data_IF_040854648866
#
_entry.id   IF_040854648866
#
_cell.length_a   1.000
_cell.length_b   1.000
_cell.length_c   1.000
_cell.angle_alpha   90.00
_cell.angle_beta   90.00
_cell.angle_gamma   90.00
#
_symmetry.space_group_name_H-M   'P 1'
#
loop_
_entity.id
_entity.type
_entity.pdbx_description
1 polymer ?
#
# COMPACT_ATOMS: atom_id res chain seq x y z
N UNK A 1 -22.88 -2.27 -60.49
CA UNK A 1 -21.75 -1.10 -59.42
C UNK A 1 -22.77 -0.48 -58.76
N UNK A 2 -21.95 -0.59 -56.87
CA UNK A 2 -22.96 -1.18 -55.67
C UNK A 2 -23.52 -0.18 -55.42
N UNK A 3 -24.92 -1.03 -54.99
CA UNK A 3 -25.98 -0.34 -53.58
C UNK A 3 -25.87 0.32 -52.68
N UNK A 4 -26.32 1.35 -52.42
CA UNK A 4 -25.99 1.52 -50.76
C UNK A 4 -27.30 1.10 -49.45
N UNK A 5 -26.33 0.45 -48.82
CA UNK A 5 -27.28 0.16 -47.62
C UNK A 5 -26.44 0.30 -46.22
N UNK A 6 -27.42 1.48 -45.35
CA UNK A 6 -27.33 1.71 -44.62
C UNK A 6 -27.87 0.76 -43.81
N UNK A 7 -26.93 0.33 -42.56
CA UNK A 7 -27.32 -0.01 -41.39
C UNK A 7 -27.09 0.08 -39.99
N UNK A 8 -28.67 0.72 -39.75
CA UNK A 8 -28.58 1.39 -38.29
C UNK A 8 -29.00 -0.06 -37.39
N UNK A 9 -27.31 -0.43 -36.28
CA UNK A 9 -27.46 -1.17 -35.97
C UNK A 9 -27.45 -0.36 -34.26
N UNK A 10 -27.99 0.16 -34.12
CA UNK A 10 -28.23 0.39 -32.13
C UNK A 10 -29.14 -0.96 -31.08
N UNK A 11 -27.94 -1.41 -30.98
CA UNK A 11 -27.99 -2.40 -29.78
C UNK A 11 -27.94 -1.47 -28.54
N UNK A 12 -28.81 -1.02 -27.54
CA UNK A 12 -28.72 -0.36 -26.15
C UNK A 12 -28.12 -0.99 -25.77
N UNK A 13 -27.45 -0.69 -24.96
CA UNK A 13 -26.34 -0.89 -23.37
C UNK A 13 -27.42 -1.20 -22.69
N UNK A 14 -27.99 -2.06 -21.94
CA UNK A 14 -28.23 -2.36 -21.06
C UNK A 14 -26.94 -2.63 -19.72
N UNK A 15 -26.60 -1.69 -19.93
CA UNK A 15 -24.78 -1.58 -18.76
C UNK A 15 -25.76 -1.45 -17.51
N UNK A 16 -26.20 -2.49 -16.73
CA UNK A 16 -26.49 -3.13 -15.22
C UNK A 16 -25.54 -2.29 -14.70
N UNK A 17 -25.24 -0.99 -14.25
CA UNK A 17 -24.68 -0.51 -12.93
C UNK A 17 -25.01 -1.74 -11.98
N UNK A 18 -24.20 -2.66 -11.51
CA UNK A 18 -23.98 -3.10 -10.46
C UNK A 18 -24.01 -2.10 -8.98
N UNK A 19 -24.80 -2.13 -8.67
CA UNK A 19 -25.25 -1.14 -7.12
C UNK A 19 -23.99 -1.47 -6.02
N UNK A 20 -23.24 -0.63 -5.94
CA UNK A 20 -22.00 -0.19 -4.75
C UNK A 20 -22.42 -1.39 -3.45
N UNK A 21 -23.72 -0.97 -3.22
CA UNK A 21 -24.32 -1.61 -2.10
C UNK A 21 -24.03 -3.53 -1.92
N UNK A 22 -24.35 -4.18 -3.69
CA UNK A 22 -24.42 -5.36 -3.40
C UNK A 22 -22.78 -5.96 -3.34
N UNK A 23 -21.66 -5.24 -4.12
CA UNK A 23 -20.23 -5.59 -4.37
C UNK A 23 -19.90 -5.27 -2.52
N UNK A 24 -20.21 -4.19 -1.91
CA UNK A 24 -19.73 -3.86 -0.14
C UNK A 24 -20.64 -5.57 0.63
N UNK A 25 -21.48 -5.58 0.03
CA UNK A 25 -22.70 -6.60 0.82
C UNK A 25 -21.22 -8.21 0.63
N UNK A 26 -21.11 -8.57 -0.72
CA UNK A 26 -20.16 -9.90 -1.21
C UNK A 26 -19.06 -9.77 -1.07
N UNK A 27 -18.17 -8.26 -0.44
CA UNK A 27 -17.04 -9.05 0.32
C UNK A 27 -17.25 -8.08 1.29
N UNK A 28 -18.09 -8.20 2.56
CA UNK A 28 -18.34 -8.57 3.62
C UNK A 28 -18.77 -9.81 4.18
N UNK A 29 -19.51 -10.67 3.38
CA UNK A 29 -19.76 -12.38 3.37
C UNK A 29 -18.38 -13.06 2.98
N UNK A 30 -17.75 -12.62 2.07
CA UNK A 30 -16.15 -13.01 1.99
C UNK A 30 -15.36 -12.84 3.23
N UNK A 31 -15.39 -12.06 3.94
CA UNK A 31 -14.77 -11.77 5.04
C UNK A 31 -15.01 -12.47 6.13
N UNK A 32 -16.42 -12.45 6.60
CA UNK A 32 -17.30 -13.00 7.60
C UNK A 32 -16.70 -14.52 6.95
N UNK A 33 -16.95 -15.46 6.11
CA UNK A 33 -16.65 -16.32 5.70
C UNK A 33 -15.25 -16.93 5.73
N UNK A 34 -13.77 -15.93 5.76
CA UNK A 34 -12.93 -16.08 6.05
C UNK A 34 -12.54 -16.23 7.23
N UNK A 35 -13.15 -15.22 7.94
CA UNK A 35 -13.00 -15.16 9.39
C UNK A 35 -13.34 -16.67 10.01
N UNK A 36 -14.52 -17.06 9.64
CA UNK A 36 -15.41 -18.43 10.41
C UNK A 36 -14.26 -19.42 9.90
N UNK A 37 -13.62 -19.32 8.84
CA UNK A 37 -12.38 -20.75 7.81
C UNK A 37 -11.55 -20.50 9.05
N UNK A 38 -10.95 -19.56 9.71
CA UNK A 38 -10.04 -19.46 9.94
C UNK A 38 -9.96 -19.65 11.87
N UNK A 39 -11.70 -19.51 12.17
CA UNK A 39 -12.09 -19.69 13.32
C UNK A 39 -11.44 -21.43 13.96
N UNK A 40 -12.58 -21.74 12.71
CA UNK A 40 -12.44 -23.44 12.42
C UNK A 40 -11.45 -24.35 12.44
N UNK A 41 -10.02 -23.35 11.68
CA UNK A 41 -9.04 -24.14 11.82
C UNK A 41 -8.36 -23.69 13.17
N UNK A 42 -8.43 -22.60 13.65
CA UNK A 42 -8.04 -22.94 14.87
C UNK A 42 -8.88 -23.13 16.43
N UNK A 43 -9.49 -23.64 16.17
CA UNK A 43 -10.41 -24.92 17.34
C UNK A 43 -9.83 -25.73 16.97
N UNK A 44 -9.60 -26.49 15.27
CA UNK A 44 -8.65 -27.84 15.24
C UNK A 44 -7.09 -28.00 15.46
N UNK A 45 -6.97 -27.07 15.84
CA UNK A 45 -4.98 -26.68 16.07
C UNK A 45 -5.18 -26.74 17.38
N UNK A 46 -6.12 -26.18 18.06
CA UNK A 46 -6.15 -25.81 19.64
C UNK A 46 -6.55 -27.78 20.07
N UNK A 47 -7.33 -27.99 19.62
CA UNK A 47 -7.95 -29.43 19.90
C UNK A 47 -6.60 -30.58 20.16
N UNK A 48 -5.91 -30.45 18.86
CA UNK A 48 -4.75 -31.50 18.29
C UNK A 48 -3.39 -31.12 19.79
N UNK A 49 -3.30 -29.49 19.91
CA UNK A 49 -2.80 -28.95 21.00
C UNK A 49 -2.97 -30.11 22.43
N UNK A 50 -4.21 -29.91 22.99
CA UNK A 50 -5.24 -30.54 23.93
C UNK A 50 -4.99 -31.97 23.90
N UNK A 51 -5.04 -32.67 22.84
CA UNK A 51 -4.78 -33.95 22.94
C UNK A 51 -3.32 -34.71 23.18
N UNK A 52 -2.10 -33.71 22.17
CA UNK A 52 -0.62 -34.23 22.68
C UNK A 52 -0.51 -33.89 24.07
N UNK A 53 -1.00 -32.68 24.50
CA UNK A 53 -0.34 -32.38 25.84
C UNK A 53 -0.94 -33.63 26.96
N UNK A 54 -2.11 -34.06 26.16
CA UNK A 54 -2.86 -34.82 27.33
C UNK A 54 -2.23 -36.94 27.36
N UNK A 55 -1.46 -36.58 26.21
CA UNK A 55 -0.93 -38.20 25.39
C UNK A 55 0.35 -38.08 26.48
N UNK A 56 1.10 -36.59 26.80
CA UNK A 56 2.54 -36.20 27.38
C UNK A 56 1.85 -36.81 28.71
N UNK A 57 1.02 -36.09 29.77
CA UNK A 57 0.17 -36.26 31.01
C UNK A 57 0.49 -37.42 31.12
N UNK A 58 -0.41 -38.60 30.07
CA UNK A 58 -0.27 -39.59 30.20
C UNK A 58 0.75 -40.65 30.30
N UNK A 59 2.09 -40.41 29.46
CA UNK A 59 3.26 -40.67 29.61
C UNK A 59 3.91 -40.30 30.58
N UNK A 60 3.68 -39.54 31.55
CA UNK A 60 4.59 -38.50 32.69
C UNK A 60 3.74 -39.75 34.00
N UNK A 61 2.45 -40.29 33.55
CA UNK A 61 1.61 -41.14 34.61
C UNK A 61 2.63 -42.53 34.71
N UNK A 62 2.74 -43.14 33.60
CA UNK A 62 3.28 -44.15 33.31
C UNK A 62 4.55 -44.81 34.24
N UNK A 63 4.82 -45.07 35.50
CA UNK A 63 5.96 -45.00 35.95
C UNK A 63 6.10 -46.57 35.69
N UNK A 64 7.91 -46.50 35.13
CA UNK A 64 9.05 -47.81 34.70
C UNK A 64 9.60 -47.33 35.94
N UNK A 65 9.38 -48.29 37.11
CA UNK A 65 10.17 -48.76 37.67
C UNK A 65 11.52 -48.73 37.40
N UNK A 66 12.70 -48.93 38.32
CA UNK A 66 14.03 -48.51 37.93
C UNK A 66 14.57 -48.07 39.24
N UNK A 67 15.24 -48.82 40.01
CA UNK A 67 16.05 -48.66 41.13
C UNK A 67 17.47 -48.45 40.72
N UNK A 68 17.76 -47.61 41.09
CA UNK A 68 18.54 -47.41 42.03
C UNK A 68 19.47 -46.11 42.70
N UNK A 69 19.42 -45.66 43.72
CA UNK A 69 20.15 -45.04 44.26
C UNK A 69 20.56 -43.49 44.10
N UNK A 70 20.03 -42.91 45.11
CA UNK A 70 21.14 -41.75 46.06
C UNK A 70 21.62 -40.47 46.17
N UNK A 71 20.73 -39.67 47.04
CA UNK A 71 21.62 -38.85 47.97
C UNK A 71 21.08 -37.11 47.35
N UNK A 72 20.49 -36.94 48.31
CA UNK A 72 20.51 -35.34 49.15
C UNK A 72 20.17 -33.89 48.23
N UNK A 73 19.10 -33.21 49.10
CA UNK A 73 18.63 -32.41 49.79
C UNK A 73 18.53 -30.92 49.32
N UNK A 74 17.60 -29.86 49.41
CA UNK A 74 16.41 -29.57 49.33
C UNK A 74 16.60 -27.97 49.44
N UNK A 75 16.29 -26.68 48.74
CA UNK A 75 15.87 -25.49 48.48
C UNK A 75 14.14 -25.69 47.50
N UNK A 76 13.09 -25.10 47.99
CA UNK A 76 12.44 -24.16 48.54
C UNK A 76 12.43 -22.83 47.29
N UNK A 77 11.43 -22.72 47.12
CA UNK A 77 10.23 -21.18 46.98
C UNK A 77 9.35 -21.83 46.03
N UNK A 78 8.12 -21.39 47.25
CA UNK A 78 6.86 -21.48 46.58
C UNK A 78 6.62 -20.45 46.62
N UNK A 79 6.01 -19.62 45.05
CA UNK A 79 5.41 -18.12 45.02
C UNK A 79 3.83 -18.45 44.03
N UNK A 80 2.77 -18.66 45.10
CA UNK A 80 1.59 -18.48 44.41
C UNK A 80 1.18 -17.27 43.37
N UNK A 81 0.46 -17.31 42.55
CA UNK A 81 0.38 -16.67 41.53
C UNK A 81 -1.47 -16.59 41.45
N UNK A 82 -1.70 -16.20 41.95
CA UNK A 82 -3.29 -15.86 42.21
C UNK A 82 -3.68 -14.93 40.62
N UNK A 83 -4.73 -15.31 40.14
CA UNK A 83 -5.29 -14.87 38.64
C UNK A 83 -6.07 -13.28 38.81
N UNK A 84 -5.49 -12.68 38.29
CA UNK A 84 -6.00 -11.21 38.28
C UNK A 84 -7.38 -11.22 37.34
N UNK A 85 -7.98 -11.09 38.06
CA UNK A 85 -9.94 -10.78 37.64
C UNK A 85 -9.56 -9.35 36.78
N UNK A 86 -9.84 -9.23 35.61
CA UNK A 86 -10.10 -8.06 34.83
C UNK A 86 -11.52 -8.06 34.78
N UNK A 87 -12.04 -6.47 35.37
CA UNK A 87 -13.31 -5.94 34.60
C UNK A 87 -13.90 -5.89 33.62
N UNK A 88 -14.83 -6.46 33.58
CA UNK A 88 -16.20 -5.90 32.99
C UNK A 88 -16.39 -4.72 32.55
N UNK A 89 -16.47 -4.09 31.41
CA UNK A 89 -16.47 -2.76 31.39
C UNK A 89 -17.83 -2.74 30.47
N UNK A 90 -18.75 -2.27 30.49
CA UNK A 90 -20.00 -2.65 29.71
C UNK A 90 -20.27 -2.02 28.33
N UNK A 91 -20.41 -2.52 27.16
CA UNK A 91 -21.53 -2.19 26.42
C UNK A 91 -22.81 -1.45 26.70
N UNK A 92 -22.64 -0.81 26.18
CA UNK A 92 -23.92 0.23 26.27
C UNK A 92 -24.00 1.08 25.19
N UNK A 93 -24.92 0.34 24.16
CA UNK A 93 -25.63 1.02 22.85
C UNK A 93 -26.57 1.90 23.13
N UNK A 94 -25.81 3.24 21.93
CA UNK A 94 -26.89 3.97 22.02
C UNK A 94 -26.72 4.64 20.09
N UNK A 95 -27.21 3.76 19.50
CA UNK A 95 -28.06 4.43 18.13
C UNK A 95 -28.20 5.70 18.73
N UNK A 96 -27.94 6.65 17.73
CA UNK A 96 -29.06 7.31 16.50
C UNK A 96 -28.47 7.86 15.33
N UNK A 97 -28.84 7.49 14.75
CA UNK A 97 -29.20 8.65 13.02
C UNK A 97 -28.28 9.43 12.55
N UNK A 98 -27.52 9.14 11.54
CA UNK A 98 -28.69 9.53 10.28
C UNK A 98 -27.81 9.24 8.69
N UNK A 99 -28.85 8.55 8.15
CA UNK A 99 -28.59 7.93 7.23
C UNK A 99 -28.94 9.36 6.03
N UNK A 100 -28.10 9.74 5.67
CA UNK A 100 -27.40 10.19 4.64
C UNK A 100 -27.11 9.57 3.50
N UNK A 101 -26.90 9.24 2.28
CA UNK A 101 -26.50 8.52 1.59
C UNK A 101 -25.08 8.40 1.08
N UNK A 102 -24.17 8.10 2.34
CA UNK A 102 -23.12 8.55 2.37
C UNK A 102 -21.96 7.26 1.15
N UNK A 103 -22.30 7.39 -0.08
CA UNK A 103 -21.12 7.17 -1.14
C UNK A 103 -19.84 6.61 0.15
N UNK A 104 -19.22 5.77 0.01
CA UNK A 104 -18.41 5.35 0.97
C UNK A 104 -16.97 6.33 0.41
N UNK A 105 -16.35 7.15 1.11
CA UNK A 105 -15.58 7.94 0.59
C UNK A 105 -14.44 7.12 0.38
N UNK A 106 -13.53 6.76 -0.89
CA UNK A 106 -12.36 5.75 -0.65
C UNK A 106 -11.69 6.57 0.19
N UNK A 107 -10.99 6.18 1.04
CA UNK A 107 -10.10 6.56 2.21
C UNK A 107 -8.79 6.94 1.09
N UNK A 108 -8.43 7.80 1.18
CA UNK A 108 -6.68 7.80 0.87
C UNK A 108 -6.20 8.99 1.90
N UNK A 109 -4.62 8.77 1.79
CA UNK A 109 -3.78 8.83 2.74
C UNK A 109 -3.36 10.55 2.77
N UNK A 110 -3.65 11.19 1.28
CA UNK A 110 -3.99 12.66 1.50
C UNK A 110 -5.57 13.02 0.79
N UNK A 111 -5.89 14.23 0.75
CA UNK A 111 -7.29 14.43 0.38
C UNK A 111 -6.94 14.56 -1.41
N UNK A 112 -7.32 13.81 -1.85
CA UNK A 112 -8.11 14.11 -3.73
C UNK A 112 -8.92 14.36 -4.03
N UNK A 113 -9.00 15.23 -5.29
CA UNK A 113 -10.09 15.34 -5.90
C UNK A 113 -10.83 13.96 -6.63
N UNK A 114 -12.44 13.77 -6.97
CA UNK A 114 -12.94 12.80 -7.24
C UNK A 114 -12.80 12.72 -8.30
N UNK A 115 -12.07 13.68 -9.68
CA UNK A 115 -11.81 12.79 -10.64
C UNK A 115 -10.37 12.06 -10.57
N UNK A 116 -9.30 12.57 -9.38
CA UNK A 116 -8.08 11.82 -9.54
C UNK A 116 -8.69 10.09 -8.93
N UNK A 117 -9.10 10.10 -8.14
CA UNK A 117 -9.72 9.08 -7.45
C UNK A 117 -10.64 8.12 -8.14
N UNK A 118 -11.50 8.61 -8.80
CA UNK A 118 -11.95 8.16 -10.00
C UNK A 118 -10.93 7.20 -11.03
N UNK A 119 -10.35 8.06 -11.51
CA UNK A 119 -9.20 7.44 -12.39
C UNK A 119 -8.15 6.60 -12.43
N UNK A 120 -7.67 7.38 -10.98
CA UNK A 120 -6.62 6.06 -10.46
C UNK A 120 -6.65 5.04 -9.80
N UNK A 121 -7.84 5.67 -8.64
CA UNK A 121 -8.33 4.66 -7.67
C UNK A 121 -9.59 3.52 -7.89
N UNK A 122 -10.40 4.23 -8.37
CA UNK A 122 -11.31 3.51 -8.27
C UNK A 122 -11.67 2.67 -10.11
N UNK A 123 -10.44 2.83 -10.52
CA UNK A 123 -10.93 2.16 -12.22
C UNK A 123 -10.62 0.98 -11.84
N UNK A 124 -11.76 0.31 -12.99
CA UNK A 124 -12.14 -0.88 -13.51
C UNK A 124 -10.35 -2.39 -13.88
N UNK A 125 -9.40 -1.45 -14.25
CA UNK A 125 -8.32 -1.90 -14.74
C UNK A 125 -7.36 -2.50 -13.44
N UNK A 126 -7.60 -1.81 -12.09
CA UNK A 126 -7.09 -2.06 -10.81
C UNK A 126 -7.69 -3.56 -10.25
N UNK A 127 -8.78 -3.60 -10.47
CA UNK A 127 -9.77 -4.90 -10.19
C UNK A 127 -9.78 -5.92 -10.65
N UNK A 128 -9.76 -5.51 -12.26
CA UNK A 128 -8.74 -6.88 -13.22
C UNK A 128 -7.47 -7.44 -12.52
N UNK A 129 -6.93 -6.30 -12.30
CA UNK A 129 -5.05 -6.77 -11.69
C UNK A 129 -5.65 -7.66 -10.63
N UNK A 130 -6.23 -6.82 -9.41
CA UNK A 130 -6.51 -7.70 -8.43
C UNK A 130 -7.06 -9.17 -8.52
N UNK A 131 -7.84 -9.39 -9.39
CA UNK A 131 -8.03 -10.91 -9.35
C UNK A 131 -7.49 -11.64 -10.77
N UNK A 132 -6.44 -10.95 -11.04
CA UNK A 132 -5.03 -12.09 -11.70
C UNK A 132 -4.46 -12.26 -10.36
N UNK A 133 -3.71 -11.09 -9.64
CA UNK A 133 -2.90 -11.97 -8.27
C UNK A 133 -3.50 -12.46 -7.43
N UNK A 134 -5.07 -12.36 -7.38
CA UNK A 134 -5.58 -13.84 -6.79
C UNK A 134 -5.94 -14.48 -7.48
N UNK A 135 -6.29 -14.78 -8.29
CA UNK A 135 -6.31 -16.34 -9.19
C UNK A 135 -4.77 -16.75 -9.42
N UNK A 136 -3.48 -16.12 -9.66
CA UNK A 136 -2.69 -16.74 -9.73
C UNK A 136 -1.83 -17.23 -8.32
N UNK A 137 -2.50 -16.43 -7.39
CA UNK A 137 -1.88 -16.96 -5.63
C UNK A 137 -2.82 -18.27 -5.71
N UNK A 138 -3.85 -18.62 -6.23
CA UNK A 138 -4.33 -19.72 -5.79
C UNK A 138 -4.18 -21.14 -6.68
N UNK A 139 -3.79 -21.03 -8.04
CA UNK A 139 -2.83 -21.89 -8.89
C UNK A 139 -1.53 -22.17 -8.66
N UNK A 140 -0.51 -20.92 -8.32
CA UNK A 140 0.64 -20.91 -8.23
C UNK A 140 1.34 -22.32 -6.91
N UNK A 141 2.47 -23.07 -7.20
CA UNK A 141 3.06 -23.64 -6.44
C UNK A 141 3.37 -22.76 -5.08
N UNK A 142 2.81 -23.04 -3.93
CA UNK A 142 3.32 -22.39 -2.38
C UNK A 142 4.73 -21.55 -2.21
N UNK A 143 5.47 -23.19 -2.44
CA UNK A 143 7.06 -23.22 -3.05
C UNK A 143 7.12 -21.66 -3.75
N UNK A 144 6.97 -21.48 -4.83
CA UNK A 144 7.27 -20.59 -5.82
C UNK A 144 7.12 -19.15 -5.09
N UNK A 145 5.30 -18.81 -4.88
CA UNK A 145 5.27 -17.85 -4.07
C UNK A 145 6.18 -17.79 -3.04
N UNK A 146 6.52 -18.65 -2.05
CA UNK A 146 7.45 -18.13 -0.93
C UNK A 146 8.75 -17.57 -1.28
N UNK A 147 9.72 -18.62 -2.65
CA UNK A 147 10.81 -18.00 -3.26
C UNK A 147 10.32 -16.87 -3.78
N UNK A 148 9.95 -16.58 -4.96
CA UNK A 148 9.76 -15.01 -5.11
C UNK A 148 9.37 -13.97 -4.32
N UNK A 149 8.74 -14.42 -2.74
CA UNK A 149 8.41 -12.83 -2.11
C UNK A 149 9.85 -12.85 -1.04
N UNK A 150 10.80 -14.06 -0.63
CA UNK A 150 12.18 -14.36 -0.35
C UNK A 150 13.53 -13.68 -1.38
N UNK A 151 13.08 -13.89 -1.95
CA UNK A 151 13.93 -13.09 -3.34
C UNK A 151 13.75 -11.19 -3.55
N UNK A 152 12.57 -11.35 -3.62
CA UNK A 152 11.96 -9.40 -3.71
C UNK A 152 12.65 -8.62 -2.55
N UNK A 153 11.87 -9.57 -1.26
CA UNK A 153 12.09 -8.68 0.22
C UNK A 153 13.92 -8.84 0.52
N UNK A 154 14.75 -10.21 0.04
CA UNK A 154 16.25 -9.36 0.02
C UNK A 154 16.69 -8.63 -1.21
N UNK A 155 16.67 -8.55 -2.20
CA UNK A 155 16.87 -7.40 -3.19
C UNK A 155 16.48 -6.24 -3.24
N UNK A 156 15.50 -6.09 -2.50
CA UNK A 156 15.00 -4.76 -2.54
C UNK A 156 15.71 -4.21 -1.21
N UNK A 157 16.28 -4.89 0.00
CA UNK A 157 16.99 -4.40 0.77
C UNK A 157 18.07 -3.93 0.72
N UNK A 158 18.30 -4.56 -0.46
CA UNK A 158 20.03 -4.41 -0.65
C UNK A 158 20.27 -2.76 -1.69
N UNK A 159 18.86 -2.24 -1.77
CA UNK A 159 18.98 -1.26 -2.81
C UNK A 159 20.00 0.19 -2.38
N UNK A 160 21.06 0.60 -3.08
CA UNK A 160 21.69 1.34 -2.86
C UNK A 160 22.24 1.99 -4.02
N UNK A 161 22.87 3.47 -3.77
CA UNK A 161 23.79 4.27 -4.60
C UNK A 161 25.29 3.33 -5.36
N UNK A 162 24.86 1.99 -5.50
CA UNK A 162 26.36 1.56 -6.10
C UNK A 162 26.12 1.33 -7.13
N UNK A 163 27.37 1.95 -8.26
CA UNK A 163 27.07 1.85 -9.40
C UNK A 163 27.04 0.38 -9.76
N UNK A 164 25.70 0.25 -11.17
CA UNK A 164 25.60 -0.76 -11.35
C UNK A 164 24.49 -2.05 -10.38
N UNK A 165 24.55 -1.70 -9.15
CA UNK A 165 23.22 -2.70 -7.98
C UNK A 165 22.20 -2.88 -8.55
N UNK A 166 21.57 -1.76 -9.06
CA UNK A 166 20.59 -1.30 -9.70
C UNK A 166 20.60 -2.58 -10.86
N UNK A 167 21.30 -2.76 -11.72
CA UNK A 167 21.68 -3.40 -12.79
C UNK A 167 21.38 -4.85 -12.24
N UNK A 168 22.27 -5.40 -11.44
CA UNK A 168 22.26 -6.58 -10.66
C UNK A 168 21.04 -7.57 -10.05
N UNK A 169 20.61 -6.18 -9.03
CA UNK A 169 19.24 -6.76 -8.30
C UNK A 169 17.93 -6.82 -9.85
N UNK A 170 17.74 -6.43 -10.71
CA UNK A 170 17.06 -6.47 -11.65
C UNK A 170 17.22 -7.55 -12.51
N UNK A 171 18.64 -8.15 -12.77
CA UNK A 171 18.80 -9.07 -13.12
C UNK A 171 18.38 -10.12 -12.53
N UNK A 172 18.63 -10.59 -11.51
CA UNK A 172 17.91 -11.05 -10.59
C UNK A 172 16.74 -11.57 -10.27
N UNK A 173 15.52 -10.24 -10.28
CA UNK A 173 14.31 -10.05 -10.40
C UNK A 173 13.32 -10.71 -11.59
N UNK A 174 14.28 -9.95 -12.52
CA UNK A 174 13.39 -10.01 -13.77
C UNK A 174 12.77 -11.48 -14.07
N UNK A 175 13.54 -12.39 -13.87
CA UNK A 175 12.82 -14.16 -13.67
C UNK A 175 11.75 -14.50 -12.97
N UNK A 176 10.99 -13.44 -12.37
CA UNK A 176 9.57 -13.24 -11.46
C UNK A 176 9.03 -12.26 -12.18
N UNK A 177 9.60 -11.12 -12.85
CA UNK A 177 8.68 -10.54 -13.59
C UNK A 177 7.49 -10.29 -13.69
N UNK A 178 7.09 -11.88 -14.89
CA UNK A 178 6.50 -12.06 -15.39
C UNK A 178 5.00 -12.49 -14.33
N UNK A 179 4.91 -12.73 -13.34
CA UNK A 179 4.05 -13.04 -12.11
C UNK A 179 3.15 -11.91 -11.61
N UNK A 180 2.01 -11.78 -11.87
CA UNK A 180 0.78 -11.08 -10.57
C UNK A 180 1.26 -11.42 -9.20
N UNK A 181 1.09 -12.64 -8.48
CA UNK A 181 2.28 -12.59 -7.44
C UNK A 181 3.72 -11.26 -6.85
N UNK A 182 4.55 -11.22 -7.97
CA UNK A 182 5.69 -10.78 -8.28
C UNK A 182 4.98 -9.02 -7.68
N UNK A 183 3.80 -8.64 -8.60
CA UNK A 183 3.57 -7.08 -9.26
C UNK A 183 3.17 -6.66 -7.81
N UNK A 184 2.53 -7.55 -7.25
CA UNK A 184 1.87 -7.42 -5.56
C UNK A 184 2.93 -7.19 -4.58
N UNK A 185 3.80 -8.09 -4.81
CA UNK A 185 5.07 -8.77 -3.71
C UNK A 185 5.73 -7.39 -3.43
N UNK A 186 6.23 -6.92 -4.91
CA UNK A 186 7.42 -5.83 -5.62
C UNK A 186 6.81 -4.40 -5.18
N UNK A 187 5.65 -4.30 -5.40
CA UNK A 187 4.44 -3.30 -5.54
C UNK A 187 4.66 -3.17 -3.88
N UNK A 188 4.39 -3.83 -2.44
CA UNK A 188 4.55 -4.01 -1.00
C UNK A 188 5.40 -3.89 -0.73
N UNK A 189 6.34 -4.41 -0.89
CA UNK A 189 7.98 -4.24 -0.74
C UNK A 189 8.76 -2.25 -1.09
N UNK A 190 8.21 -2.02 -2.15
CA UNK A 190 9.43 -0.82 -2.33
C UNK A 190 8.22 -0.04 -1.62
N UNK A 191 6.95 0.28 -1.50
CA UNK A 191 6.21 0.78 -0.36
C UNK A 191 6.62 0.90 0.88
N UNK A 192 7.14 -0.52 1.28
CA UNK A 192 7.86 -0.49 2.70
C UNK A 192 9.52 0.28 3.06
N UNK A 193 10.12 0.29 1.29
CA UNK A 193 11.29 0.49 1.63
C UNK A 193 11.62 1.99 1.17
N UNK A 194 10.34 2.76 1.01
CA UNK A 194 9.75 4.15 0.53
C UNK A 194 9.98 4.50 1.94
N UNK A 195 9.20 3.85 3.13
CA UNK A 195 8.81 4.13 4.46
C UNK A 195 10.26 4.09 5.71
N UNK A 196 11.16 3.22 5.00
CA UNK A 196 12.20 2.72 5.91
C UNK A 196 13.21 3.51 5.31
N UNK A 197 13.71 2.67 4.07
CA UNK A 197 15.42 3.44 3.83
C UNK A 197 15.28 4.72 3.07
N UNK A 198 13.86 5.35 2.31
CA UNK A 198 13.62 6.66 1.49
C UNK A 198 13.71 7.83 2.78
N UNK A 199 12.78 7.33 3.40
CA UNK A 199 12.55 8.40 4.59
C UNK A 199 13.87 9.04 5.41
N UNK A 200 14.66 7.93 5.55
CA UNK A 200 16.02 7.71 6.24
C UNK A 200 17.24 8.87 5.31
N UNK A 201 16.82 8.81 4.05
CA UNK A 201 17.83 8.72 3.25
C UNK A 201 16.95 9.12 1.95
N UNK A 202 16.83 10.92 1.99
CA UNK A 202 15.58 11.12 0.83
C UNK A 202 16.44 10.73 -0.81
N UNK A 203 17.23 11.03 -1.06
CA UNK A 203 18.01 10.96 -2.12
C UNK A 203 17.91 9.14 -2.54
N UNK A 204 18.05 8.01 -1.63
CA UNK A 204 18.25 6.74 -2.63
C UNK A 204 16.30 6.14 -3.17
N UNK A 205 15.86 7.46 -3.54
CA UNK A 205 14.86 7.15 -4.43
C UNK A 205 14.82 7.28 -5.59
N UNK A 206 16.17 7.98 -5.92
CA UNK A 206 16.17 7.22 -7.51
C UNK A 206 16.66 5.72 -8.08
N UNK A 207 17.52 5.15 -6.95
CA UNK A 207 17.68 4.05 -7.11
C UNK A 207 16.00 3.28 -7.19
N UNK A 208 15.38 3.65 -6.29
CA UNK A 208 14.33 2.95 -6.05
C UNK A 208 13.20 2.92 -7.46
N UNK A 209 13.32 3.93 -7.88
CA UNK A 209 12.53 4.73 -8.94
C UNK A 209 13.15 3.98 -10.14
N UNK A 210 14.50 4.10 -10.49
CA UNK A 210 15.25 3.42 -11.45
C UNK A 210 14.84 1.62 -11.89
N UNK A 211 14.69 1.18 -10.50
CA UNK A 211 14.92 0.01 -10.29
C UNK A 211 13.26 -0.53 -10.84
N UNK A 212 12.42 0.48 -10.30
CA UNK A 212 10.80 0.28 -10.81
C UNK A 212 11.02 0.52 -11.94
N UNK A 213 11.06 1.45 -12.99
CA UNK A 213 11.23 2.09 -14.06
C UNK A 213 12.15 0.43 -15.32
N UNK A 214 12.74 0.25 -14.66
CA UNK A 214 12.99 -1.48 -15.44
C UNK A 214 11.92 -2.40 -15.06
N UNK A 215 11.37 -2.66 -13.99
CA UNK A 215 10.15 -3.50 -14.41
C UNK A 215 8.75 -2.89 -14.82
N UNK A 216 8.95 -1.80 -15.44
CA UNK A 216 7.64 -0.81 -15.62
C UNK A 216 6.66 -1.67 -16.55
N UNK A 217 5.18 -1.47 -15.80
CA UNK A 217 4.50 -2.14 -16.64
C UNK A 217 2.79 -1.57 -16.68
N UNK A 218 1.97 -0.90 -17.63
CA UNK A 218 1.09 -0.50 -16.87
C UNK A 218 -0.09 -0.81 -16.05
N UNK A 219 0.49 -2.03 -15.75
CA UNK A 219 -0.51 -3.26 -14.99
C UNK A 219 0.17 -2.53 -13.52
N UNK A 220 1.32 -2.92 -13.54
CA UNK A 220 2.37 -2.82 -11.86
C UNK A 220 2.31 -1.22 -11.42
N UNK A 221 1.96 0.09 -12.29
CA UNK A 221 2.32 1.05 -12.40
C UNK A 221 0.87 1.54 -11.85
N UNK A 222 -0.33 1.07 -12.48
CA UNK A 222 -1.72 0.76 -12.00
C UNK A 222 -2.18 0.64 -10.28
N UNK A 223 -1.60 -0.32 -10.08
CA UNK A 223 -1.54 -1.14 -9.27
C UNK A 223 -0.45 -0.61 -7.78
N UNK A 224 0.50 -0.21 -8.67
CA UNK A 224 1.62 0.84 -7.24
C UNK A 224 0.80 1.99 -6.91
N UNK A 225 0.27 2.51 -7.88
CA UNK A 225 -0.46 4.17 -7.35
C UNK A 225 -1.55 3.61 -6.51
N UNK A 226 -2.28 3.00 -6.75
CA UNK A 226 -3.47 2.68 -5.76
C UNK A 226 -3.01 2.07 -4.03
N UNK A 227 -2.66 1.16 -4.45
CA UNK A 227 -1.67 0.67 -3.05
C UNK A 227 -1.13 2.39 -2.30
N UNK A 228 -0.58 3.19 -3.32
CA UNK A 228 0.42 4.43 -2.52
C UNK A 228 -0.50 5.53 -1.94
N UNK A 229 -1.67 5.31 -3.12
CA UNK A 229 -3.04 6.64 -2.46
C UNK A 229 -3.80 6.27 -1.20
N UNK A 230 -4.31 4.64 -0.75
CA UNK A 230 -4.83 4.23 -0.36
C UNK A 230 -4.39 3.99 1.09
N UNK A 231 -3.16 3.41 1.13
CA UNK A 231 -2.21 2.95 2.20
C UNK A 231 -1.87 4.38 3.13
N UNK A 232 -2.12 4.29 4.32
CA UNK A 232 -2.24 4.99 5.37
C UNK A 232 -0.15 5.37 5.59
N UNK A 233 -0.20 6.32 5.90
CA UNK A 233 1.67 6.87 5.85
C UNK A 233 1.60 8.04 7.15
N UNK A 234 2.46 8.21 7.54
CA UNK A 234 2.98 9.28 8.84
C UNK A 234 3.58 10.48 8.15
N UNK A 235 3.41 11.28 8.93
CA UNK A 235 4.13 12.53 8.43
C UNK A 235 6.00 12.08 8.42
N UNK A 236 6.49 11.30 9.33
CA UNK A 236 7.72 11.11 8.62
C UNK A 236 8.08 10.23 7.77
N UNK A 237 7.11 9.43 6.96
CA UNK A 237 7.04 8.16 6.25
C UNK A 237 6.69 8.46 4.93
N UNK A 238 5.39 9.49 4.75
CA UNK A 238 4.79 9.90 3.88
C UNK A 238 5.59 10.07 2.39
N UNK A 239 6.75 11.16 2.85
CA UNK A 239 7.98 11.92 1.58
C UNK A 239 8.29 10.42 0.87
N UNK A 240 8.85 9.74 2.16
CA UNK A 240 10.05 8.49 1.11
C UNK A 240 9.10 7.80 0.30
N UNK A 241 7.85 7.40 0.41
CA UNK A 241 6.45 6.29 -0.25
C UNK A 241 6.72 7.57 -1.78
N UNK A 242 5.90 8.32 -1.48
CA UNK A 242 5.81 9.43 -3.02
C UNK A 242 7.23 10.08 -3.59
N UNK A 243 8.20 9.98 -2.39
CA UNK A 243 9.86 10.17 -4.13
C UNK A 243 9.78 9.79 -4.64
N UNK A 244 9.42 7.95 -4.14
CA UNK A 244 9.88 6.76 -5.30
C UNK A 244 8.74 7.21 -6.60
N UNK A 245 7.70 7.48 -6.54
CA UNK A 245 6.24 7.54 -7.81
C UNK A 245 6.82 8.85 -7.93
N UNK A 246 7.20 10.00 -7.46
CA UNK A 246 8.02 11.18 -8.29
C UNK A 246 8.89 10.84 -9.02
N UNK A 247 9.75 10.19 -8.61
CA UNK A 247 10.88 9.83 -9.60
C UNK A 247 10.71 8.94 -10.37
N UNK A 248 9.89 7.85 -10.35
CA UNK A 248 9.38 7.20 -11.26
C UNK A 248 8.74 8.19 -13.02
N UNK A 249 7.55 8.95 -12.33
CA UNK A 249 7.22 10.14 -13.22
C UNK A 249 8.40 11.00 -13.72
N UNK A 250 9.43 11.28 -12.92
CA UNK A 250 10.75 12.40 -13.56
C UNK A 250 11.18 11.37 -14.81
N UNK A 251 11.53 10.10 -14.43
CA UNK A 251 12.38 9.24 -15.19
C UNK A 251 11.83 9.12 -16.40
N UNK A 252 10.76 8.79 -16.19
CA UNK A 252 9.75 8.62 -17.86
C UNK A 252 9.05 10.19 -18.35
N UNK A 253 9.65 10.91 -17.74
CA UNK A 253 9.16 11.98 -18.23
C UNK A 253 7.70 12.59 -18.57
N UNK A 254 7.10 11.95 -17.46
CA UNK A 254 5.20 12.30 -17.64
C UNK A 254 4.80 13.36 -16.72
N UNK A 255 5.14 14.31 -17.76
CA UNK A 255 4.84 15.47 -17.15
C UNK A 255 3.21 15.72 -17.22
N UNK A 256 2.42 14.98 -18.08
CA UNK A 256 0.83 15.11 -18.04
C UNK A 256 0.57 14.41 -16.61
N UNK A 257 0.55 13.42 -16.23
CA UNK A 257 0.51 12.66 -14.62
C UNK A 257 0.98 13.69 -13.43
N UNK A 258 2.02 13.98 -13.42
CA UNK A 258 2.73 15.15 -12.77
C UNK A 258 2.23 16.21 -12.47
N UNK A 259 1.45 17.13 -13.60
CA UNK A 259 0.72 17.77 -13.69
C UNK A 259 -0.44 17.61 -13.20
N UNK A 260 -1.38 16.45 -13.49
CA UNK A 260 -2.93 15.99 -13.24
C UNK A 260 -2.79 15.99 -11.49
N UNK A 261 -1.65 14.98 -11.10
CA UNK A 261 -1.77 15.18 -9.74
C UNK A 261 -1.54 16.09 -9.06
N UNK A 262 -0.60 17.44 -8.86
CA UNK A 262 -0.31 18.33 -8.20
C UNK A 262 -1.40 19.57 -8.20
N UNK A 263 -2.08 19.27 -9.43
CA UNK A 263 -3.36 19.91 -9.58
C UNK A 263 -4.87 19.63 -8.75
N UNK A 264 -4.79 18.00 -8.60
CA UNK A 264 -5.75 17.07 -7.75
C UNK A 264 -5.19 17.87 -6.47
N UNK A 265 -4.16 17.94 -5.56
CA UNK A 265 -3.65 17.54 -4.33
C UNK A 265 -4.29 18.91 -3.95
N UNK A 266 -3.73 20.47 -5.08
CA UNK A 266 -3.88 21.93 -4.66
C UNK A 266 -5.49 22.17 -4.82
N UNK A 267 -6.70 21.27 -5.74
CA UNK A 267 -8.34 21.28 -5.50
C UNK A 267 -8.51 20.79 -4.33
N UNK A 268 -8.10 20.06 -3.79
CA UNK A 268 -8.62 19.10 -2.33
C UNK A 268 -8.42 19.76 -1.13
N UNK A 269 -8.85 19.59 -0.05
CA UNK A 269 -8.88 20.15 0.96
C UNK A 269 -7.36 19.54 1.83
N UNK A 270 -6.55 20.62 2.15
CA UNK A 270 -5.54 20.55 2.94
C UNK A 270 -5.37 19.75 3.81
N UNK A 271 -5.02 18.52 4.22
CA UNK A 271 -4.21 18.27 5.50
C UNK A 271 -3.02 17.97 5.94
N UNK A 272 -2.38 18.26 6.83
CA UNK A 272 -1.06 18.25 7.60
C UNK A 272 -0.19 17.02 6.67
N UNK A 273 -0.92 16.15 6.17
CA UNK A 273 0.37 15.26 5.09
C UNK A 273 0.38 15.62 3.65
N UNK A 274 -0.59 16.47 3.31
CA UNK A 274 -0.74 16.81 2.17
C UNK A 274 0.77 18.15 1.79
N UNK A 275 0.63 18.83 2.60
CA UNK A 275 2.04 19.88 2.71
C UNK A 275 3.35 18.97 2.14
N UNK A 276 4.03 18.08 3.17
CA UNK A 276 4.44 17.10 3.05
C UNK A 276 4.89 16.75 1.93
N UNK A 277 3.92 16.27 1.02
CA UNK A 277 3.58 15.36 -0.78
C UNK A 277 4.15 16.60 -1.39
N UNK A 278 3.19 17.91 -1.35
CA UNK A 278 3.54 18.91 -1.90
C UNK A 278 4.91 19.31 -1.99
N UNK A 279 5.68 19.29 -1.12
CA UNK A 279 7.05 19.84 -0.47
C UNK A 279 7.71 18.33 -1.79
N UNK A 280 7.87 17.68 -1.51
CA UNK A 280 8.00 16.31 -1.92
C UNK A 280 8.28 16.64 -3.89
N UNK A 281 7.04 16.91 -4.36
CA UNK A 281 6.38 17.06 -5.33
C UNK A 281 7.60 17.95 -6.26
N UNK A 282 7.47 19.44 -5.52
CA UNK A 282 8.26 20.07 -6.31
C UNK A 282 9.87 19.92 -5.83
N UNK A 283 10.22 19.46 -5.03
CA UNK A 283 11.72 18.45 -4.71
C UNK A 283 12.34 17.82 -6.27
N UNK A 284 11.23 17.04 -6.46
CA UNK A 284 11.58 16.26 -7.59
C UNK A 284 11.27 16.54 -8.98
N UNK A 285 9.67 16.97 -8.99
CA UNK A 285 9.33 17.16 -10.18
C UNK A 285 8.74 18.85 -10.53
N UNK A 286 9.49 19.56 -9.56
CA UNK A 286 9.46 21.04 -10.16
C UNK A 286 10.80 21.47 -11.23
N UNK A 287 11.61 21.06 -11.57
CA UNK A 287 12.73 20.68 -13.30
C UNK A 287 11.74 19.99 -14.15
N UNK A 288 11.35 18.87 -13.84
CA UNK A 288 10.51 18.36 -15.29
C UNK A 288 9.39 19.34 -15.93
N UNK A 289 8.58 19.92 -15.01
CA UNK A 289 7.24 20.61 -15.34
C UNK A 289 7.81 22.05 -15.85
N UNK A 290 8.49 22.68 -14.96
CA UNK A 290 9.49 24.04 -15.43
C UNK A 290 10.42 24.00 -16.80
N UNK A 291 10.64 22.68 -17.29
CA UNK A 291 11.16 22.27 -18.45
C UNK A 291 10.41 22.42 -19.06
N UNK A 292 9.19 21.87 -19.23
CA UNK A 292 8.04 21.08 -20.07
C UNK A 292 6.86 22.00 -20.28
N UNK A 293 6.41 22.82 -19.55
CA UNK A 293 5.56 23.84 -19.65
C UNK A 293 5.39 25.20 -18.56
N UNK A 294 6.64 25.92 -18.98
CA UNK A 294 6.81 27.10 -18.32
C UNK A 294 6.10 27.85 -17.58
N UNK A 295 5.59 28.54 -18.60
CA UNK A 295 4.50 29.34 -18.44
C UNK A 295 3.14 29.15 -17.45
N UNK A 296 2.56 27.76 -17.53
CA UNK A 296 1.88 27.07 -16.66
C UNK A 296 2.72 27.15 -15.69
N UNK A 297 3.65 26.66 -15.30
CA UNK A 297 4.21 26.07 -13.92
C UNK A 297 4.54 27.32 -12.88
N UNK A 298 4.55 28.39 -13.94
CA UNK A 298 4.79 29.92 -13.24
C UNK A 298 3.31 30.35 -12.26
N UNK A 299 2.44 30.07 -13.48
CA UNK A 299 1.18 30.03 -12.39
C UNK A 299 1.09 29.36 -11.66
N UNK A 300 1.23 28.08 -11.65
CA UNK A 300 0.84 27.17 -10.27
C UNK A 300 1.63 27.44 -9.12
N UNK A 301 3.07 27.60 -9.39
CA UNK A 301 3.74 29.22 -8.26
C UNK A 301 3.47 29.66 -7.90
N UNK A 302 2.54 30.67 -8.65
CA UNK A 302 1.78 31.96 -7.85
C UNK A 302 0.11 31.15 -7.33
N UNK A 303 -0.29 30.19 -8.11
CA UNK A 303 -1.36 29.65 -7.30
C UNK A 303 -0.55 29.17 -5.76
N UNK A 304 0.17 28.55 -5.60
CA UNK A 304 0.34 27.80 -4.21
C UNK A 304 1.05 29.17 -3.29
N UNK A 305 1.77 30.28 -3.87
CA UNK A 305 2.30 31.21 -2.96
C UNK A 305 0.42 31.79 -2.32
N UNK A 306 -0.50 31.97 -3.15
CA UNK A 306 -1.43 33.21 -3.13
C UNK A 306 -2.20 32.19 -2.27
N UNK A 307 -3.03 31.19 -2.98
CA UNK A 307 -3.80 30.18 -2.35
C UNK A 307 -3.67 29.11 -1.11
N UNK A 308 -2.57 28.66 -2.04
CA UNK A 308 -2.43 27.05 -0.87
C UNK A 308 -1.21 27.56 0.37
N UNK A 309 -0.84 28.74 0.21
CA UNK A 309 -0.01 29.13 1.54
C UNK A 309 -0.85 29.47 2.80
N UNK A 310 -1.84 29.80 2.05
CA UNK A 310 -2.83 30.75 3.43
C UNK A 310 -3.60 29.70 4.10
N UNK A 311 -3.60 28.59 3.84
CA UNK A 311 -4.38 27.34 4.39
C UNK A 311 -3.35 26.40 5.36
N UNK A 312 -2.54 26.51 4.91
CA UNK A 312 -1.62 25.70 5.10
C UNK A 312 -0.53 25.98 6.79
N UNK A 313 -1.04 25.32 7.71
CA UNK A 313 -0.34 25.05 9.06
C UNK A 313 1.04 24.82 9.27
N UNK A 314 2.05 24.42 8.05
CA UNK A 314 3.50 24.05 8.32
C UNK A 314 4.29 24.74 7.80
N UNK A 315 4.62 26.06 8.51
CA UNK A 315 5.84 27.22 8.39
C UNK A 315 7.07 26.49 7.78
N UNK A 316 7.73 25.54 8.52
CA UNK A 316 9.10 25.17 7.71
C UNK A 316 8.40 24.92 6.53
N UNK A 317 7.63 23.92 6.54
CA UNK A 317 7.38 23.52 5.05
C UNK A 317 7.26 24.35 3.91
N UNK A 318 6.63 25.81 4.11
CA UNK A 318 5.93 26.40 3.48
C UNK A 318 7.74 27.29 3.17
N UNK A 319 8.48 27.54 4.08
CA UNK A 319 9.75 28.20 3.62
C UNK A 319 10.82 27.04 2.70
N UNK A 320 10.44 26.04 2.79
CA UNK A 320 11.43 24.99 2.15
C UNK A 320 10.93 25.22 0.98
N UNK A 321 9.38 24.96 0.20
CA UNK A 321 8.91 25.36 -1.06
C UNK A 321 9.02 26.65 -1.58
N UNK A 322 8.97 27.36 -0.87
CA UNK A 322 9.24 29.03 -1.23
C UNK A 322 10.55 28.76 -1.83
N UNK A 323 11.55 28.48 -1.09
CA UNK A 323 13.39 28.38 -1.28
C UNK A 323 13.92 27.46 -2.92
N UNK A 324 12.73 26.81 -3.15
CA UNK A 324 12.51 26.09 -4.63
C UNK A 324 12.09 26.88 -5.28
N UNK A 325 11.11 27.40 -5.40
CA UNK A 325 10.60 28.64 -6.16
C UNK A 325 11.86 29.48 -6.52
N UNK A 326 12.51 30.15 -5.81
CA UNK A 326 13.55 30.98 -6.14
C UNK A 326 14.84 30.48 -6.98
N UNK A 327 14.51 28.84 -7.44
CA UNK A 327 15.70 28.67 -7.91
C UNK A 327 14.92 29.04 -9.44
N UNK A 328 13.63 28.39 -9.97
CA UNK A 328 13.13 28.97 -11.04
C UNK A 328 12.70 30.78 -11.23
N UNK A 329 13.65 31.69 -10.32
CA UNK A 329 13.40 33.32 -10.89
C UNK A 329 11.69 33.75 -10.50
N UNK A 330 11.14 32.65 -9.37
CA UNK A 330 9.89 32.79 -8.78
C UNK A 330 9.71 33.57 -7.48
#
# INVERSE_FOLDING_TARGET
>A
MCRQNEIYGKQSEEEGHLNYGEIERKRRERVDELAYRLLVEREKANRSIEEELQRLFELEKDPVDTETHSSEEPAKEIETYSPVILEEHGLSEELSKNNSGMQPLCSTNVPFTDELVSRFILNKAYVSIEEKIWRERQTMPKNIQMQTKIQVNKRLTQVSGKAGQVDRIFNVLREYSHSYVFVETFTVKIIEQGRLQVSSCPESYKEFAELFCRFYSSELMEYFRVILFTREASSSTIKGVYSIYFGVLEIQGNSDEAWFFIASMLNSRQSELSCYVVECFFSILGNLLFRTCRGPFFKLIEYVKRYYFREMNNEPCKIRISSMFERYGA
#
